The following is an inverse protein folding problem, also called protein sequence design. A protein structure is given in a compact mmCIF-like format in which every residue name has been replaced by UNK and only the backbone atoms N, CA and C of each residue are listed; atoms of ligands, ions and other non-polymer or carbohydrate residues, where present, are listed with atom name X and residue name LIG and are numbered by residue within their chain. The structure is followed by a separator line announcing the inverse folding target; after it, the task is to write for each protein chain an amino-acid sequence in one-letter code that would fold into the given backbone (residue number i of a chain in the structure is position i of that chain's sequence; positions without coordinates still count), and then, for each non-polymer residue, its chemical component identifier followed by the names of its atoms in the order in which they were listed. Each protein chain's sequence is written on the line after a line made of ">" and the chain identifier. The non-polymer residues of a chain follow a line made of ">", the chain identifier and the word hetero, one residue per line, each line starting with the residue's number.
data_IF_198786876099
#
_entry.id   IF_198786876099
#
_cell.length_a   1.000
_cell.length_b   1.000
_cell.length_c   1.000
_cell.angle_alpha   90.00
_cell.angle_beta   90.00
_cell.angle_gamma   90.00
#
_symmetry.space_group_name_H-M   'P 1'
#
loop_
_entity.id
_entity.type
_entity.pdbx_description
1 polymer ?
#
# COMPACT_ATOMS: atom_id res chain seq x y z
N UNK A 1 -2.33 -3.46 -1.19
CA UNK A 1 -0.57 -4.22 -1.75
C UNK A 1 0.29 -3.38 -0.54
N UNK A 2 1.12 -3.65 -0.46
CA UNK A 2 2.26 -3.09 -0.63
C UNK A 2 3.92 -3.64 -0.73
N UNK A 3 4.75 -2.78 -0.43
CA UNK A 3 6.06 -4.01 -0.91
C UNK A 3 7.02 -3.28 -0.25
N UNK A 4 8.07 -4.59 0.31
CA UNK A 4 9.03 -4.44 1.05
C UNK A 4 10.29 -3.56 0.23
N UNK A 5 10.71 -2.93 0.86
CA UNK A 5 12.13 -1.88 0.34
C UNK A 5 13.23 -2.03 1.66
N UNK A 6 14.25 -2.79 1.36
CA UNK A 6 14.93 -2.68 2.40
C UNK A 6 14.46 -3.25 3.47
N UNK A 7 13.78 -3.95 4.11
CA UNK A 7 13.12 -4.98 5.23
C UNK A 7 12.05 -3.78 5.35
N UNK A 8 11.67 -3.03 5.01
CA UNK A 8 10.53 -1.69 5.81
C UNK A 8 9.46 -1.79 4.90
N UNK A 9 8.76 -2.29 5.09
CA UNK A 9 7.11 -1.73 4.29
C UNK A 9 6.83 -0.04 3.88
N UNK A 10 6.65 -0.29 2.53
CA UNK A 10 6.43 0.93 1.89
C UNK A 10 4.58 0.74 0.62
N UNK A 11 4.19 1.97 0.82
CA UNK A 11 3.38 2.67 -0.13
C UNK A 11 3.92 3.02 -1.24
N UNK A 12 3.54 2.70 -2.31
CA UNK A 12 3.82 3.64 -3.95
C UNK A 12 2.62 5.38 -3.38
N UNK A 13 3.60 6.22 -2.93
CA UNK A 13 2.89 7.73 -3.08
C UNK A 13 1.76 7.84 -4.15
N UNK A 14 2.35 7.25 -5.35
CA UNK A 14 1.40 7.60 -7.06
C UNK A 14 0.14 7.23 -6.44
N UNK A 15 0.00 5.73 -5.98
CA UNK A 15 -1.50 5.12 -5.49
C UNK A 15 -2.49 5.73 -4.71
N UNK A 16 -3.88 6.12 -5.05
CA UNK A 16 -4.71 5.68 -3.62
C UNK A 16 -4.68 5.05 -2.67
N UNK A 17 -4.25 5.50 -0.98
CA UNK A 17 -3.68 4.62 -0.42
C UNK A 17 -5.44 4.81 0.62
N UNK A 18 -5.71 3.53 1.20
CA UNK A 18 -6.66 3.60 1.92
C UNK A 18 -6.08 2.37 3.22
N UNK A 19 -6.95 3.23 4.41
CA UNK A 19 -6.86 2.40 5.71
C UNK A 19 -7.65 1.29 6.16
N UNK A 20 -7.14 0.21 6.61
CA UNK A 20 -7.85 -1.12 6.85
C UNK A 20 -7.14 -1.56 8.33
N UNK A 21 -7.73 -1.33 9.60
CA UNK A 21 -7.56 -2.08 10.88
C UNK A 21 -6.33 -1.24 11.49
N UNK A 22 -5.94 0.16 11.23
CA UNK A 22 -5.12 0.63 11.60
C UNK A 22 -3.73 0.61 10.42
N UNK A 23 -4.04 0.29 9.34
CA UNK A 23 -2.77 -0.24 8.21
C UNK A 23 -3.29 0.83 6.93
N UNK A 24 -2.49 1.40 6.47
CA UNK A 24 -2.63 2.26 5.07
C UNK A 24 -2.27 1.22 4.38
N UNK A 25 -3.01 0.96 3.06
CA UNK A 25 -2.18 0.21 1.90
C UNK A 25 -2.29 0.73 0.66
N UNK A 26 -1.57 0.27 -0.57
CA UNK A 26 -2.17 1.13 -1.72
C UNK A 26 -3.05 0.18 -1.91
N UNK A 27 -4.52 0.65 -2.84
CA UNK A 27 -5.41 -0.13 -3.62
C UNK A 27 -5.09 -0.19 -5.26
N UNK A 28 -5.30 -1.55 -5.20
CA UNK A 28 -5.11 -2.61 -6.64
C UNK A 28 -6.39 -2.64 -7.03
N UNK A 29 -7.11 -2.26 -8.05
CA UNK A 29 -8.04 -2.79 -8.86
C UNK A 29 -7.87 -3.64 -10.23
N UNK A 30 -8.43 -4.65 -10.50
CA UNK A 30 -8.41 -5.69 -11.40
C UNK A 30 -9.48 -5.60 -12.48
N UNK A 31 -9.84 -5.72 -13.35
CA UNK A 31 -11.19 -5.71 -14.12
C UNK A 31 -10.80 -7.17 -14.98
#
# INVERSE_FOLDING_TARGET
>A
IKFIVDGMWRIDPLRTVLSNNGHENNLLVVS
#
